data_IF_038280578526
#
_entry.id   IF_038280578526
#
_cell.length_a   1.000
_cell.length_b   1.000
_cell.length_c   1.000
_cell.angle_alpha   90.00
_cell.angle_beta   90.00
_cell.angle_gamma   90.00
#
_symmetry.space_group_name_H-M   'P 1'
#
loop_
_entity.id
_entity.type
_entity.pdbx_description
1 polymer ?
#
# COMPACT_ATOMS: atom_id res chain seq x y z
N UNK A 1 -12.39 -2.10 -3.14
CA UNK A 1 -11.31 -1.44 -3.79
C UNK A 1 -9.73 -1.72 -3.67
N UNK A 2 -8.82 -1.72 -4.24
CA UNK A 2 -7.63 -2.18 -4.43
C UNK A 2 -6.76 -1.73 -3.66
N UNK A 3 -6.67 -2.41 -2.96
CA UNK A 3 -5.45 -1.67 -1.46
C UNK A 3 -3.86 -2.25 -2.43
N UNK A 4 -3.40 -0.92 -2.94
CA UNK A 4 -1.94 -0.85 -3.62
C UNK A 4 -1.21 -0.64 -2.04
N UNK A 5 -0.61 -2.01 -1.54
CA UNK A 5 0.32 -1.70 -0.38
C UNK A 5 1.78 -1.57 -1.20
N UNK A 6 2.21 -0.11 -1.00
CA UNK A 6 3.99 -0.03 -1.32
C UNK A 6 4.43 -1.15 -0.23
N UNK A 7 4.95 -2.00 -1.07
CA UNK A 7 5.86 -3.18 -0.08
C UNK A 7 6.55 -2.38 1.04
N UNK A 8 6.51 -2.42 2.48
CA UNK A 8 6.83 -2.29 3.08
C UNK A 8 8.70 -2.21 3.49
N UNK A 9 8.79 -2.84 2.87
CA UNK A 9 9.96 -3.70 2.32
C UNK A 9 11.67 -3.07 1.78
N UNK A 10 12.64 -2.83 2.63
CA UNK A 10 13.75 -2.44 2.54
C UNK A 10 14.57 -3.38 1.74
N UNK A 11 14.64 -4.07 0.83
CA UNK A 11 15.29 -5.22 -0.13
C UNK A 11 16.94 -5.01 0.04
N UNK A 12 17.89 -5.59 0.54
CA UNK A 12 19.26 -5.45 0.68
C UNK A 12 20.15 -6.20 -0.80
N UNK A 13 20.84 -5.82 -0.81
CA UNK A 13 21.67 -6.07 -2.19
C UNK A 13 22.20 -7.89 -1.90
N UNK A 14 22.66 -8.05 -3.21
CA UNK A 14 23.33 -9.75 -3.37
C UNK A 14 24.24 -9.84 -2.24
N UNK A 15 24.17 -10.20 -1.55
CA UNK A 15 25.28 -10.88 -0.46
C UNK A 15 26.12 -11.99 -0.95
N UNK A 16 26.52 -12.08 -2.01
CA UNK A 16 27.51 -13.02 -3.07
C UNK A 16 27.84 -14.35 -2.01
N UNK A 17 26.73 -15.21 -1.90
CA UNK A 17 26.90 -16.43 -0.61
C UNK A 17 28.52 -17.64 -1.49
N UNK A 18 29.45 -17.64 -0.90
CA UNK A 18 30.43 -18.51 -1.17
C UNK A 18 29.77 -19.69 -1.66
N UNK A 19 30.17 -20.79 -2.32
CA UNK A 19 30.33 -22.04 -2.52
C UNK A 19 31.33 -22.96 -1.37
N UNK A 20 30.71 -23.21 -1.11
CA UNK A 20 31.69 -24.29 0.17
C UNK A 20 31.19 -25.54 -0.05
N UNK A 21 32.57 -26.86 -0.85
CA UNK A 21 31.42 -27.78 -1.08
C UNK A 21 33.07 -28.70 -0.16
N UNK A 22 32.81 -29.40 0.33
CA UNK A 22 33.78 -31.10 0.85
C UNK A 22 33.51 -32.25 -0.07
N UNK A 23 34.12 -32.78 -0.25
CA UNK A 23 34.63 -34.04 -0.51
C UNK A 23 34.82 -34.70 0.41
N UNK A 24 34.14 -35.61 1.39
CA UNK A 24 34.20 -36.53 2.29
C UNK A 24 34.33 -37.65 1.78
N UNK A 25 34.98 -38.67 2.42
CA UNK A 25 35.04 -40.11 1.83
C UNK A 25 34.08 -40.68 2.95
N UNK A 26 33.08 -41.27 2.69
CA UNK A 26 32.49 -42.04 3.70
C UNK A 26 32.92 -43.87 3.42
N UNK A 27 34.46 -43.69 3.35
CA UNK A 27 35.11 -44.98 2.88
C UNK A 27 35.98 -45.09 2.40
N UNK A 28 36.97 -45.68 1.90
CA UNK A 28 37.84 -45.23 0.93
C UNK A 28 39.16 -44.71 0.89
N UNK A 29 40.06 -44.40 -0.13
CA UNK A 29 41.08 -43.19 -0.48
C UNK A 29 40.71 -43.11 -1.90
N UNK A 30 40.14 -43.15 -3.07
CA UNK A 30 39.36 -42.64 -4.04
C UNK A 30 39.48 -40.88 -4.20
N UNK A 31 39.03 -39.98 -3.14
CA UNK A 31 38.74 -38.61 -2.71
C UNK A 31 40.51 -38.19 -2.78
N UNK A 32 41.43 -39.11 -1.56
CA UNK A 32 42.54 -39.00 -1.65
C UNK A 32 43.00 -38.68 -2.60
N UNK A 33 43.36 -39.97 -3.50
CA UNK A 33 44.35 -40.58 -4.54
C UNK A 33 43.67 -39.89 -5.54
N UNK A 34 42.66 -39.12 -5.33
CA UNK A 34 42.52 -38.24 -6.32
C UNK A 34 42.99 -37.21 -6.61
N UNK A 35 43.12 -36.80 -5.35
CA UNK A 35 43.80 -35.49 -4.56
C UNK A 35 42.77 -34.49 -4.71
N UNK A 36 41.63 -34.83 -4.51
CA UNK A 36 40.54 -33.86 -4.50
C UNK A 36 39.66 -34.46 -3.36
N UNK A 37 40.45 -34.91 -2.01
CA UNK A 37 39.71 -35.06 -0.72
C UNK A 37 39.95 -33.46 -0.12
N UNK A 38 39.16 -32.86 0.27
CA UNK A 38 38.92 -31.43 1.00
C UNK A 38 38.04 -30.73 1.15
N UNK A 39 37.89 -29.14 1.95
CA UNK A 39 37.10 -28.39 1.57
C UNK A 39 37.65 -27.14 0.33
N UNK A 40 36.89 -27.07 -0.62
CA UNK A 40 37.41 -26.28 -1.68
C UNK A 40 36.79 -25.08 -1.61
N UNK A 41 37.28 -24.15 -1.43
CA UNK A 41 37.37 -22.34 -1.75
C UNK A 41 37.11 -21.59 -2.99
N UNK A 42 36.57 -21.66 -4.32
CA UNK A 42 36.26 -21.77 -5.77
C UNK A 42 37.57 -22.06 -6.28
N UNK A 43 37.67 -22.25 -7.51
CA UNK A 43 36.56 -21.49 -8.92
C UNK A 43 36.43 -22.79 -9.99
N UNK A 44 35.39 -23.73 -10.77
CA UNK A 44 35.56 -24.72 -11.46
C UNK A 44 34.98 -23.54 -12.40
N UNK A 45 34.79 -23.50 -13.91
CA UNK A 45 34.31 -22.79 -14.44
C UNK A 45 33.16 -23.79 -15.18
N UNK A 46 31.51 -23.74 -14.64
CA UNK A 46 30.79 -24.15 -14.48
C UNK A 46 29.60 -23.51 -14.96
N UNK A 47 28.68 -23.47 -15.24
CA UNK A 47 27.31 -22.76 -15.06
C UNK A 47 26.93 -22.07 -13.54
N UNK A 48 26.82 -20.96 -13.50
CA UNK A 48 26.24 -20.20 -12.77
C UNK A 48 25.51 -21.06 -11.49
N UNK A 49 25.94 -21.36 -10.39
CA UNK A 49 25.22 -22.27 -8.96
C UNK A 49 24.24 -21.67 -8.62
N UNK A 50 24.17 -20.35 -8.84
CA UNK A 50 22.86 -19.45 -8.37
C UNK A 50 22.51 -19.72 -6.84
N UNK A 51 23.89 -19.45 -6.10
CA UNK A 51 23.74 -19.87 -4.81
C UNK A 51 22.88 -19.12 -3.91
N UNK A 52 22.14 -19.56 -3.07
CA UNK A 52 21.08 -19.52 -2.18
C UNK A 52 21.65 -18.98 -0.77
N UNK A 53 21.35 -17.77 -0.02
CA UNK A 53 21.49 -17.83 1.63
C UNK A 53 20.58 -18.56 1.83
N UNK A 54 21.27 -18.82 2.85
CA UNK A 54 20.02 -20.14 3.85
C UNK A 54 20.45 -19.32 5.51
N UNK A 55 19.40 -19.34 6.03
CA UNK A 55 19.33 -18.96 7.73
C UNK A 55 20.49 -19.47 8.66
N UNK A 56 21.21 -20.80 7.75
CA UNK A 56 22.44 -21.37 8.96
C UNK A 56 23.70 -20.32 7.90
N UNK A 57 23.84 -20.29 7.13
CA UNK A 57 24.72 -19.50 6.29
C UNK A 57 25.88 -18.62 7.30
N UNK A 58 27.44 -18.79 7.35
CA UNK A 58 27.64 -18.18 8.05
C UNK A 58 27.74 -16.85 7.94
N UNK A 59 27.77 -15.15 8.73
CA UNK A 59 27.95 -14.39 7.89
C UNK A 59 29.85 -13.95 7.43
N UNK A 60 30.36 -14.74 8.17
CA UNK A 60 32.32 -14.60 7.11
C UNK A 60 32.07 -15.10 6.04
N UNK A 61 31.22 -15.78 5.55
CA UNK A 61 31.64 -16.99 4.58
C UNK A 61 30.78 -15.78 3.32
N UNK A 62 30.21 -14.81 3.47
CA UNK A 62 29.66 -13.80 2.41
C UNK A 62 30.48 -13.10 1.93
N UNK A 63 29.91 -12.31 0.81
CA UNK A 63 30.91 -11.45 -0.09
C UNK A 63 32.24 -11.93 -0.36
N UNK A 64 32.17 -13.51 -1.01
CA UNK A 64 33.33 -14.09 -1.13
C UNK A 64 34.02 -14.06 -0.16
N UNK A 65 33.65 -14.46 1.37
CA UNK A 65 34.41 -14.34 2.72
C UNK A 65 35.18 -13.54 3.07
N UNK A 66 34.64 -12.09 2.49
CA UNK A 66 34.93 -10.87 3.03
C UNK A 66 34.16 -10.47 4.61
N UNK A 67 32.98 -11.49 4.17
CA UNK A 67 31.86 -11.24 5.15
C UNK A 67 30.94 -9.60 4.91
N UNK A 68 30.01 -9.95 6.48
CA UNK A 68 29.76 -8.23 6.06
C UNK A 68 30.54 -7.21 6.39
N UNK A 69 30.52 -6.16 6.24
CA UNK A 69 30.60 -5.11 6.70
C UNK A 69 29.75 -4.76 8.17
N UNK A 70 30.90 -4.48 9.03
CA UNK A 70 30.32 -4.41 10.89
C UNK A 70 29.75 -3.24 11.11
N UNK A 71 29.66 -2.79 12.21
CA UNK A 71 29.42 -1.59 12.88
C UNK A 71 28.23 -1.62 13.21
N UNK A 72 27.54 -0.13 14.02
CA UNK A 72 26.21 -0.21 14.65
C UNK A 72 25.71 0.66 13.54
N UNK A 73 24.12 0.13 13.32
CA UNK A 73 23.41 0.92 12.67
C UNK A 73 22.09 1.24 13.54
N UNK A 74 21.55 2.35 13.21
CA UNK A 74 20.67 3.03 13.62
C UNK A 74 19.02 2.45 13.07
N UNK A 75 18.30 2.23 13.82
CA UNK A 75 16.92 2.25 13.24
C UNK A 75 15.80 3.20 14.05
N UNK A 76 14.50 3.95 13.20
CA UNK A 76 13.79 4.52 13.72
C UNK A 76 12.53 4.24 13.34
N UNK A 77 11.68 4.25 14.16
CA UNK A 77 10.04 3.71 13.80
C UNK A 77 9.36 4.46 15.03
N UNK A 78 8.60 5.55 14.04
CA UNK A 78 7.17 6.10 15.08
C UNK A 78 7.63 7.36 16.44
N UNK A 79 8.64 7.39 16.11
CA UNK A 79 9.59 8.08 17.42
C UNK A 79 10.43 6.58 18.23
N UNK A 80 10.63 5.61 18.20
CA UNK A 80 11.31 4.48 18.93
C UNK A 80 12.19 4.58 18.36
N UNK A 81 13.77 4.76 19.36
CA UNK A 81 14.94 4.18 18.27
C UNK A 81 15.81 2.90 19.30
N UNK A 82 15.81 2.32 17.47
CA UNK A 82 16.77 1.17 18.60
C UNK A 82 18.16 0.69 17.79
N UNK A 83 19.05 0.29 18.64
CA UNK A 83 20.01 0.43 17.77
C UNK A 83 21.01 -1.12 17.74
N UNK A 84 21.05 -1.14 16.70
CA UNK A 84 21.95 -2.50 16.40
C UNK A 84 23.62 -2.77 15.79
N UNK A 85 23.81 -3.58 17.27
CA UNK A 85 25.85 -3.37 16.64
C UNK A 85 25.79 -4.46 16.10
N UNK A 86 26.39 -4.76 14.75
CA UNK A 86 27.00 -5.81 13.66
C UNK A 86 28.07 -6.51 14.07
N UNK A 87 29.20 -5.71 15.37
CA UNK A 87 30.25 -6.31 15.81
C UNK A 87 30.23 -7.24 16.55
N UNK A 88 28.95 -7.33 16.97
CA UNK A 88 28.55 -8.06 18.42
C UNK A 88 28.47 -9.86 17.68
N UNK A 89 29.71 -10.28 19.02
CA UNK A 89 30.28 -11.45 18.61
C UNK A 89 29.23 -12.72 18.80
N UNK A 90 27.71 -12.64 19.15
CA UNK A 90 26.98 -13.51 18.78
C UNK A 90 26.52 -13.59 17.97
N UNK A 91 26.44 -12.55 16.84
CA UNK A 91 26.03 -12.67 15.53
C UNK A 91 26.93 -13.12 14.05
N UNK A 92 26.33 -14.23 14.76
CA UNK A 92 27.53 -15.51 13.27
C UNK A 92 26.68 -15.82 12.42
N UNK A 93 25.57 -16.03 12.32
CA UNK A 93 24.76 -16.60 11.26
C UNK A 93 23.73 -15.43 10.52
N UNK A 94 23.26 -15.67 9.10
CA UNK A 94 22.41 -15.13 9.14
C UNK A 94 20.62 -15.51 9.72
N UNK A 95 20.60 -16.25 10.44
CA UNK A 95 19.48 -16.41 11.12
C UNK A 95 19.84 -15.42 12.63
N UNK A 96 20.82 -15.41 12.90
CA UNK A 96 21.44 -14.79 14.38
C UNK A 96 21.26 -12.92 13.95
N UNK A 97 21.62 -12.88 12.74
CA UNK A 97 21.20 -11.14 12.06
C UNK A 97 19.63 -11.42 12.35
N UNK A 98 18.97 -12.06 11.51
CA UNK A 98 17.61 -11.86 11.43
C UNK A 98 16.58 -11.42 12.73
N UNK A 99 17.41 -12.65 13.90
CA UNK A 99 16.79 -11.82 14.83
C UNK A 99 17.10 -11.18 15.46
N UNK A 100 18.28 -10.78 15.60
CA UNK A 100 18.75 -9.39 16.22
C UNK A 100 17.55 -7.98 15.57
N UNK A 101 17.56 -8.24 14.25
CA UNK A 101 16.48 -7.08 13.52
C UNK A 101 15.13 -7.21 14.22
N UNK A 102 14.39 -8.68 13.97
CA UNK A 102 13.59 -8.99 14.71
C UNK A 102 12.83 -9.58 15.82
N UNK A 103 14.15 -8.93 16.97
CA UNK A 103 14.24 -8.42 18.18
C UNK A 103 14.57 -7.40 19.03
N UNK A 104 14.31 -5.73 17.66
CA UNK A 104 14.82 -5.24 17.88
C UNK A 104 14.29 -4.24 18.51
N UNK A 105 12.79 -4.64 19.47
CA UNK A 105 11.70 -3.99 20.08
C UNK A 105 10.98 -3.15 18.98
N UNK A 106 10.80 -2.95 17.56
CA UNK A 106 9.76 -2.52 16.71
C UNK A 106 9.49 -3.28 15.86
N UNK A 107 8.40 -2.82 15.23
CA UNK A 107 7.37 -3.20 15.05
C UNK A 107 7.24 -3.41 13.28
N UNK A 108 8.61 -4.17 13.25
CA UNK A 108 9.26 -4.78 11.65
C UNK A 108 9.22 -6.36 11.69
N UNK A 109 9.93 -6.68 10.28
CA UNK A 109 10.21 -8.44 10.01
C UNK A 109 11.34 -8.78 9.21
N UNK A 110 12.25 -8.70 9.55
CA UNK A 110 13.53 -8.90 8.86
C UNK A 110 13.36 -10.44 8.76
N UNK A 111 13.64 -10.50 7.36
CA UNK A 111 13.93 -12.06 6.75
C UNK A 111 14.54 -12.24 5.08
N UNK A 112 15.21 -12.73 4.54
CA UNK A 112 15.43 -13.36 2.96
C UNK A 112 14.88 -12.20 2.47
N UNK A 113 15.14 -11.96 1.76
CA UNK A 113 14.66 -11.55 0.32
C UNK A 113 13.92 -12.74 -0.71
N UNK A 114 13.00 -12.64 -1.67
CA UNK A 114 12.61 -13.63 -2.50
C UNK A 114 13.27 -14.37 -3.11
N UNK A 115 14.52 -14.27 -3.45
CA UNK A 115 15.39 -14.58 -4.31
C UNK A 115 16.82 -15.46 -3.04
N UNK A 116 16.50 -15.11 -2.05
CA UNK A 116 17.38 -15.46 -1.34
C UNK A 116 18.79 -15.04 -1.11
N UNK A 117 18.86 -13.87 -2.08
CA UNK A 117 20.59 -13.96 -2.24
C UNK A 117 20.81 -12.74 -1.07
N UNK A 118 19.73 -11.48 -0.58
CA UNK A 118 19.78 -10.74 0.47
C UNK A 118 19.25 -10.59 1.63
N UNK A 119 19.15 -9.44 2.09
CA UNK A 119 18.29 -9.47 3.39
C UNK A 119 17.40 -8.83 3.11
N UNK A 120 15.67 -8.88 3.56
CA UNK A 120 15.12 -7.65 3.67
C UNK A 120 14.17 -7.19 5.00
N UNK A 121 13.73 -5.94 5.16
CA UNK A 121 13.21 -5.62 6.19
C UNK A 121 11.96 -5.22 6.10
N UNK A 122 10.84 -5.37 6.67
CA UNK A 122 9.49 -4.80 6.40
C UNK A 122 9.20 -4.28 8.04
N UNK A 123 8.61 -2.97 7.33
CA UNK A 123 7.94 -2.17 8.47
C UNK A 123 6.91 -2.74 8.27
N UNK A 124 6.17 -3.18 9.52
CA UNK A 124 4.55 -3.56 9.54
C UNK A 124 4.04 -2.92 10.07
N UNK A 125 4.15 -1.78 10.63
CA UNK A 125 3.59 0.05 11.38
C UNK A 125 2.90 0.46 10.16
N UNK A 126 1.43 0.40 9.70
CA UNK A 126 1.29 1.08 8.58
C UNK A 126 1.05 2.65 9.07
N UNK A 127 1.15 3.05 9.96
CA UNK A 127 1.39 4.64 10.81
C UNK A 127 2.66 5.57 10.71
N UNK A 128 3.59 4.78 10.90
CA UNK A 128 4.74 5.05 11.17
C UNK A 128 6.01 5.02 10.46
N UNK A 129 6.39 5.79 9.88
CA UNK A 129 7.73 5.66 8.88
C UNK A 129 8.85 4.59 9.75
N UNK A 130 9.62 3.95 8.81
CA UNK A 130 10.64 3.17 9.13
C UNK A 130 12.33 3.28 8.94
N UNK A 131 12.97 3.65 9.58
CA UNK A 131 14.02 4.40 8.51
C UNK A 131 15.18 3.17 9.45
N UNK A 132 16.60 3.12 8.65
CA UNK A 132 17.73 2.25 8.74
C UNK A 132 19.30 3.44 8.28
N UNK A 133 19.46 3.52 9.15
CA UNK A 133 20.66 4.71 8.82
C UNK A 133 22.05 4.03 9.18
N UNK A 134 23.68 4.34 9.21
CA UNK A 134 24.53 3.98 9.09
C UNK A 134 24.86 5.08 10.79
N UNK A 135 25.70 4.78 11.69
CA UNK A 135 26.28 5.63 12.90
C UNK A 135 27.55 6.21 12.48
N UNK A 136 28.05 7.23 12.77
CA UNK A 136 29.18 7.85 12.94
C UNK A 136 29.53 7.74 11.39
N UNK A 137 29.73 7.56 10.20
CA UNK A 137 30.09 7.28 8.90
C UNK A 137 30.74 5.92 8.82
N UNK A 138 29.89 5.25 9.07
CA UNK A 138 29.92 3.42 8.99
C UNK A 138 28.56 3.58 7.86
N UNK A 139 29.16 2.00 7.26
CA UNK A 139 28.68 1.74 5.43
C UNK A 139 27.80 0.40 6.05
N UNK A 140 27.90 -0.23 7.06
CA UNK A 140 27.39 -1.47 7.38
C UNK A 140 25.56 -1.70 6.52
N UNK A 141 25.07 -0.55 6.95
CA UNK A 141 23.56 -0.73 6.41
C UNK A 141 24.02 -0.34 4.74
N UNK A 142 24.39 0.10 4.06
CA UNK A 142 24.73 0.61 2.91
C UNK A 142 25.07 -0.52 2.35
N UNK A 143 26.32 -1.37 2.36
CA UNK A 143 26.45 -2.45 2.25
C UNK A 143 25.30 -3.39 2.06
N UNK A 144 24.51 -3.87 3.07
CA UNK A 144 23.93 -4.53 3.05
C UNK A 144 22.64 -4.21 2.06
N UNK A 145 22.48 -2.84 1.82
CA UNK A 145 21.67 -2.62 0.75
C UNK A 145 20.24 -2.00 1.17
N UNK A 146 20.22 -1.96 3.03
CA UNK A 146 18.71 -2.09 3.72
C UNK A 146 19.08 0.13 4.13
N UNK A 147 20.10 0.97 3.67
CA UNK A 147 19.82 1.56 4.36
C UNK A 147 18.93 2.75 3.80
N UNK A 148 18.37 3.15 4.18
CA UNK A 148 17.44 4.68 3.97
C UNK A 148 15.77 4.50 4.74
N UNK A 149 14.97 4.28 3.87
CA UNK A 149 13.46 3.77 4.38
C UNK A 149 12.66 3.77 3.36
N UNK A 150 11.66 2.02 3.68
CA UNK A 150 10.49 2.03 3.05
C UNK A 150 9.30 2.83 2.35
N UNK A 151 9.19 4.39 2.79
CA UNK A 151 8.29 5.26 2.59
C UNK A 151 8.79 6.96 2.07
N UNK A 152 8.21 7.20 1.67
CA UNK A 152 8.48 8.73 1.27
C UNK A 152 8.54 9.73 2.23
N UNK A 153 8.24 9.49 3.04
CA UNK A 153 8.23 10.45 4.73
C UNK A 153 9.69 10.26 5.44
N UNK A 154 9.62 9.00 5.55
CA UNK A 154 11.28 8.39 6.35
C UNK A 154 12.41 8.49 5.30
N UNK A 155 11.70 8.33 4.10
CA UNK A 155 12.99 8.88 2.80
C UNK A 155 13.31 10.10 2.86
N UNK A 156 12.61 11.40 3.20
CA UNK A 156 13.18 12.85 3.26
C UNK A 156 13.65 12.97 4.98
N UNK A 157 12.95 12.08 5.47
CA UNK A 157 13.78 12.26 6.72
C UNK A 157 15.43 11.70 6.87
N UNK A 158 15.02 10.89 6.10
CA UNK A 158 17.15 10.22 6.15
C UNK A 158 17.88 11.32 5.17
N UNK A 159 17.01 11.88 3.45
CA UNK A 159 17.72 13.18 3.40
C UNK A 159 18.23 14.54 3.87
N UNK A 160 17.47 14.80 4.82
CA UNK A 160 17.42 16.25 5.92
C UNK A 160 18.55 15.67 6.64
N UNK A 161 18.34 14.68 6.98
CA UNK A 161 19.89 13.85 8.08
C UNK A 161 21.57 13.67 7.73
N UNK A 162 21.32 13.32 6.18
CA UNK A 162 22.58 12.95 5.20
C UNK A 162 22.41 14.37 5.03
N UNK A 163 21.74 15.63 4.20
CA UNK A 163 21.82 17.02 4.47
C UNK A 163 22.51 17.79 5.34
N UNK A 164 22.30 17.68 6.35
CA UNK A 164 22.54 17.83 8.02
C UNK A 164 24.54 17.72 7.91
N UNK A 165 24.49 16.24 7.82
CA UNK A 165 25.73 15.67 7.67
C UNK A 165 27.09 16.09 6.56
N UNK A 166 25.75 16.78 5.84
CA UNK A 166 27.03 16.51 4.37
C UNK A 166 27.31 15.08 3.51
N UNK A 167 26.58 14.20 3.82
CA UNK A 167 26.67 12.98 3.27
C UNK A 167 26.53 12.76 1.91
N UNK A 168 27.11 13.11 1.18
CA UNK A 168 26.98 13.20 -0.25
C UNK A 168 26.86 11.75 -0.57
N UNK A 169 27.05 10.65 -0.84
CA UNK A 169 26.62 9.30 -0.84
C UNK A 169 25.22 8.81 -0.56
N UNK A 170 25.25 8.81 0.92
CA UNK A 170 23.28 8.81 1.22
C UNK A 170 22.38 9.71 0.55
N UNK A 171 22.68 10.67 0.01
CA UNK A 171 22.22 11.55 -1.01
C UNK A 171 22.05 11.37 -2.23
N UNK A 172 22.91 10.36 -2.82
CA UNK A 172 22.78 9.77 -4.15
C UNK A 172 22.15 8.37 -4.15
N UNK A 173 22.22 7.58 -2.76
CA UNK A 173 21.54 6.22 -2.85
C UNK A 173 19.96 6.72 -2.58
N UNK A 174 19.63 7.69 -2.02
CA UNK A 174 18.15 8.36 -1.87
C UNK A 174 17.19 8.15 -2.99
N UNK A 175 18.15 8.79 -3.84
CA UNK A 175 17.29 9.04 -5.41
C UNK A 175 16.64 7.80 -5.89
N UNK A 176 16.93 6.45 -5.89
CA UNK A 176 16.05 5.42 -6.68
C UNK A 176 14.75 5.12 -5.59
N UNK A 177 15.08 5.63 -4.33
CA UNK A 177 13.89 5.76 -3.16
C UNK A 177 12.57 7.18 -3.43
N UNK A 178 13.72 8.39 -4.24
CA UNK A 178 12.16 9.15 -4.68
C UNK A 178 12.08 8.70 -5.86
N UNK A 179 12.50 8.42 -6.61
CA UNK A 179 12.06 7.91 -7.86
C UNK A 179 10.27 6.43 -7.83
N UNK A 180 10.55 5.78 -6.86
CA UNK A 180 9.85 4.66 -6.38
C UNK A 180 8.46 5.37 -5.64
N UNK A 181 9.47 6.95 -4.78
CA UNK A 181 7.83 7.28 -3.91
C UNK A 181 7.02 8.62 -4.88
N UNK A 182 8.04 8.86 -6.06
CA UNK A 182 7.13 9.56 -7.24
C UNK A 182 5.97 8.94 -7.79
N UNK A 183 6.81 7.86 -8.30
CA UNK A 183 5.35 6.99 -8.84
C UNK A 183 4.41 6.38 -7.80
N UNK A 184 4.65 6.22 -6.34
CA UNK A 184 3.08 6.05 -5.99
C UNK A 184 2.38 6.84 -6.13
N UNK A 185 2.45 8.33 -5.76
CA UNK A 185 2.16 9.48 -5.40
C UNK A 185 1.30 9.92 -7.43
N UNK A 186 2.03 9.37 -8.21
CA UNK A 186 1.27 9.09 -9.74
C UNK A 186 0.60 8.13 -9.31
N UNK A 187 0.36 7.19 -8.95
CA UNK A 187 -0.98 5.67 -8.84
C UNK A 187 -1.79 6.08 -8.12
N UNK A 188 -1.48 6.66 -6.91
CA UNK A 188 -2.96 7.32 -5.81
C UNK A 188 -3.35 8.42 -6.76
N UNK A 189 -2.70 9.77 -6.98
CA UNK A 189 -3.23 10.47 -7.89
C UNK A 189 -4.42 9.77 -9.39
N UNK A 190 -3.73 8.41 -10.03
CA UNK A 190 -4.19 8.27 -11.05
C UNK A 190 -5.99 7.63 -10.20
N UNK A 191 -5.64 6.59 -9.55
CA UNK A 191 -6.73 6.27 -8.74
C UNK A 191 -7.89 7.53 -8.29
N UNK A 192 -7.14 8.42 -7.56
CA UNK A 192 -8.03 9.38 -7.59
C UNK A 192 -8.82 10.54 -8.48
N UNK A 193 -8.11 10.56 -9.30
CA UNK A 193 -8.74 10.91 -11.18
C UNK A 193 -9.80 10.02 -11.61
N UNK A 194 -9.31 8.60 -11.64
CA UNK A 194 -10.46 7.30 -11.82
C UNK A 194 -11.84 7.37 -10.97
N UNK A 195 -11.82 7.94 -9.61
CA UNK A 195 -12.92 7.88 -8.79
C UNK A 195 -13.08 9.66 -8.79
N UNK A 196 -12.80 10.86 -9.12
CA UNK A 196 -13.23 11.83 -10.03
C UNK A 196 -14.30 11.58 -11.23
N UNK A 197 -14.07 10.96 -11.76
CA UNK A 197 -14.80 10.70 -13.35
C UNK A 197 -15.89 9.90 -12.72
N UNK A 198 -15.87 9.20 -12.07
CA UNK A 198 -16.72 8.18 -11.45
C UNK A 198 -17.78 8.86 -10.67
N UNK A 199 -17.38 9.50 -9.79
CA UNK A 199 -18.31 10.80 -9.38
C UNK A 199 -19.10 11.62 -10.33
N UNK A 200 -18.12 12.14 -11.01
CA UNK A 200 -19.10 12.89 -11.92
C UNK A 200 -20.12 12.51 -13.11
N UNK A 201 -19.73 10.92 -13.32
CA UNK A 201 -20.82 10.29 -14.22
C UNK A 201 -21.69 9.96 -13.37
N UNK A 202 -21.59 9.83 -12.00
CA UNK A 202 -22.71 9.09 -11.31
C UNK A 202 -23.72 10.54 -10.89
N UNK A 203 -22.81 12.03 -10.24
CA UNK A 203 -23.82 12.87 -10.19
C UNK A 203 -24.64 13.46 -11.41
N UNK A 204 -24.33 13.48 -12.63
CA UNK A 204 -24.79 13.82 -14.17
C UNK A 204 -26.05 12.66 -13.94
N UNK A 205 -25.90 11.53 -13.67
CA UNK A 205 -27.13 10.07 -13.62
C UNK A 205 -28.04 10.94 -12.57
N UNK A 206 -28.10 11.26 -11.57
CA UNK A 206 -28.62 11.78 -10.38
C UNK A 206 -29.35 12.59 -10.51
N UNK A 207 -28.48 13.60 -11.36
CA UNK A 207 -29.43 14.93 -12.09
C UNK A 207 -30.80 14.63 -13.28
N UNK A 208 -30.10 13.77 -13.56
CA UNK A 208 -31.24 13.28 -14.93
C UNK A 208 -32.35 12.12 -14.35
N UNK A 209 -32.03 11.63 -13.10
CA UNK A 209 -32.64 10.80 -12.27
C UNK A 209 -33.86 11.76 -12.10
N UNK A 210 -33.46 12.99 -11.05
CA UNK A 210 -34.22 13.73 -10.39
C UNK A 210 -34.87 14.61 -11.20
N UNK A 211 -34.45 14.91 -12.61
CA UNK A 211 -34.95 15.52 -13.65
C UNK A 211 -36.64 14.65 -14.50
N UNK A 212 -36.56 13.16 -14.06
CA UNK A 212 -37.33 12.16 -14.57
C UNK A 212 -38.19 12.07 -13.66
N UNK A 213 -37.98 12.09 -12.57
CA UNK A 213 -38.81 12.03 -11.14
C UNK A 213 -39.87 12.79 -10.52
N UNK A 214 -39.09 13.80 -11.22
CA UNK A 214 -39.97 15.13 -10.81
C UNK A 214 -40.86 15.44 -12.42
N UNK A 215 -40.63 15.03 -13.58
CA UNK A 215 -41.41 15.00 -14.68
C UNK A 215 -42.66 14.22 -14.42
N UNK A 216 -42.48 12.63 -14.12
CA UNK A 216 -43.50 12.04 -13.94
C UNK A 216 -44.17 11.79 -12.55
N UNK A 217 -43.75 12.81 -11.63
CA UNK A 217 -44.68 13.28 -10.45
C UNK A 217 -45.49 14.49 -11.32
N UNK A 218 -44.93 15.31 -11.89
CA UNK A 218 -45.60 16.14 -12.26
C UNK A 218 -47.31 15.42 -13.64
N UNK A 219 -46.84 14.25 -14.39
CA UNK A 219 -47.70 13.34 -14.92
C UNK A 219 -48.58 12.83 -14.36
N UNK A 220 -47.86 12.05 -12.85
CA UNK A 220 -49.19 11.62 -12.34
C UNK A 220 -50.01 12.97 -11.02
N UNK A 221 -49.29 13.82 -10.69
CA UNK A 221 -50.21 15.08 -9.45
C UNK A 221 -50.76 15.65 -10.26
N UNK A 222 -50.06 15.95 -11.21
CA UNK A 222 -50.45 17.92 -12.02
C UNK A 222 -52.13 17.45 -12.57
N UNK A 223 -52.93 18.19 -11.83
CA UNK A 223 -54.31 17.98 -12.57
C UNK A 223 -54.41 19.03 -13.81
N UNK A 224 -55.15 17.90 -15.02
CA UNK A 224 -55.33 18.82 -16.17
C UNK A 224 -55.98 20.49 -15.49
N UNK A 225 -55.64 21.36 -15.33
CA UNK A 225 -56.04 22.52 -15.39
C UNK A 225 -57.57 22.52 -16.12
N UNK A 226 -57.46 22.06 -17.51
CA UNK A 226 -58.51 23.16 -18.23
C UNK A 226 -59.67 21.47 -17.83
N UNK A 227 -59.08 20.41 -17.62
CA UNK A 227 -60.54 19.59 -16.97
C UNK A 227 -61.37 20.39 -15.89
N UNK A 228 -60.08 20.40 -14.66
CA UNK A 228 -60.57 20.50 -13.84
C UNK A 228 -61.38 21.73 -13.78
N UNK A 229 -61.19 22.92 -14.36
CA UNK A 229 -61.66 23.95 -14.56
C UNK A 229 -63.31 23.86 -15.48
N UNK A 230 -63.32 22.84 -16.71
CA UNK A 230 -64.51 22.22 -16.36
C UNK A 230 -65.12 21.47 -16.18
N UNK A 231 -65.47 20.73 -15.48
CA UNK A 231 -65.52 20.18 -14.53
C UNK A 231 -66.06 21.21 -13.18
N UNK A 232 -65.77 21.74 -12.46
CA UNK A 232 -66.27 22.80 -11.98
C UNK A 232 -67.17 23.67 -11.91
N UNK A 233 -66.84 24.19 -13.84
CA UNK A 233 -67.61 24.69 -14.20
C UNK A 233 -69.26 24.16 -14.23
N UNK A 234 -69.20 22.77 -14.60
CA UNK A 234 -70.13 22.13 -14.85
C UNK A 234 -71.26 21.85 -13.46
N UNK A 235 -70.26 21.55 -12.76
CA UNK A 235 -70.69 21.25 -11.14
C UNK A 235 -70.91 22.29 -10.81
N UNK A 236 -70.87 23.84 -10.87
CA UNK A 236 -71.43 24.78 -10.57
C UNK A 236 -72.78 25.60 -11.25
N UNK A 237 -72.79 25.11 -12.78
CA UNK A 237 -73.77 25.26 -13.55
C UNK A 237 -75.09 24.03 -12.92
N UNK A 238 -74.70 23.01 -12.98
CA UNK A 238 -75.60 21.77 -11.68
C UNK A 238 -76.26 22.40 -10.90
N UNK A 239 -75.04 22.56 -9.60
CA UNK A 239 -75.91 22.96 -8.69
C UNK A 239 -76.47 24.69 -8.63
N UNK A 240 -76.54 25.60 -9.58
CA UNK A 240 -77.38 26.54 -9.67
C UNK A 240 -78.51 26.38 -10.06
N UNK A 241 -78.48 25.24 -11.32
CA UNK A 241 -80.03 24.69 -11.73
C UNK A 241 -80.01 24.10 -10.80
N UNK A 242 -79.88 23.25 -9.52
CA UNK A 242 -80.21 22.39 -8.68
C UNK A 242 -81.06 23.35 -7.65
N UNK A 243 -80.45 24.52 -7.15
CA UNK A 243 -80.82 25.19 -6.40
C UNK A 243 -82.08 26.00 -6.73
N UNK A 244 -82.12 26.80 -8.39
CA UNK A 244 -83.46 27.13 -8.52
C UNK A 244 -84.64 26.38 -9.16
N UNK A 245 -84.15 24.81 -9.36
CA UNK A 245 -85.25 24.00 -9.21
C UNK A 245 -85.77 24.06 -7.98
N UNK A 246 -84.91 24.10 -6.77
CA UNK A 246 -85.45 23.46 -5.19
C UNK A 246 -85.99 24.65 -4.91
N UNK A 247 -85.77 25.98 -4.84
CA UNK A 247 -86.10 27.41 -5.40
C UNK A 247 -87.63 27.19 -5.58
N UNK A 248 -88.27 26.82 -6.77
CA UNK A 248 -89.26 26.84 -7.65
C UNK A 248 -90.18 25.63 -6.44
N UNK A 249 -89.61 24.67 -6.15
CA UNK A 249 -90.50 23.85 -5.36
C UNK A 249 -90.58 24.05 -3.87
N UNK A 250 -89.60 24.88 -3.31
CA UNK A 250 -90.14 25.56 -2.04
C UNK A 250 -90.41 27.03 -2.15
N UNK A 251 -91.29 27.37 -3.12
CA UNK A 251 -91.93 28.60 -3.10
C UNK A 251 -93.22 27.57 -3.43
N UNK A 252 -94.19 27.96 -1.87
CA UNK A 252 -95.20 27.49 -2.51
C UNK A 252 -96.15 28.06 -3.34
N UNK A 253 -96.91 27.65 -4.67
CA UNK A 253 -97.92 28.50 -5.45
C UNK A 253 -99.05 27.79 -4.25
N UNK A 254 -98.89 28.96 -3.15
CA UNK A 254 -100.39 29.19 -2.37
C UNK A 254 -101.77 29.82 -3.39
N UNK A 255 -101.13 29.96 -4.65
CA UNK A 255 -102.03 30.53 -5.35
C UNK A 255 -102.30 29.26 -6.13
N UNK A 256 -102.37 27.95 -6.38
CA UNK A 256 -102.79 26.83 -6.98
C UNK A 256 -103.79 25.87 -6.33
N UNK A 257 -103.84 26.52 -4.56
CA UNK A 257 -104.37 25.51 -3.85
C UNK A 257 -105.85 25.90 -3.70
N UNK A 258 -106.17 26.97 -4.27
CA UNK A 258 -107.34 28.04 -4.05
C UNK A 258 -107.74 28.12 -6.00
N UNK A 259 -108.28 26.43 -5.95
CA UNK A 259 -109.24 26.96 -7.35
C UNK A 259 -110.05 25.41 -6.76
#
# INVERSE_FOLDING_TARGET
GIVGNIGPTLTGSDLAPRVDFAIEELGGTTAEDLGILGEFKGNFIGENLDVQLLTTSNLSDLNNGLGITTGEIVMWQGGTKATLDLDDPSIVTVQDLLDVFNNSGLDITASLNSDNRGIQVVNNDPYSSFTIEDVSGGTAARNLGIYGSSDMVGSFYVLANAMENNDTEAIGSLLDNFDLSIDHVLNSRAVNGSKGVRLESTMNRLYSQEFMFTERLSELEDADLTKVITDLSIYENNYKAALMASAKIIQPSLLDFLR
#
